data_IF_893775518099
#
_entry.id   IF_893775518099
#
_cell.length_a   1.000
_cell.length_b   1.000
_cell.length_c   1.000
_cell.angle_alpha   90.00
_cell.angle_beta   90.00
_cell.angle_gamma   90.00
#
_symmetry.space_group_name_H-M   'P 1'
#
loop_
_entity.id
_entity.type
_entity.pdbx_description
1 polymer ?
#
# COMPACT_ATOMS: atom_id res chain seq x y z
N UNK A 1 -50.55 23.14 19.48
CA UNK A 1 -50.56 21.69 19.46
C UNK A 1 -49.76 21.47 20.83
N UNK A 2 -50.07 20.55 21.52
CA UNK A 2 -49.28 19.85 22.54
C UNK A 2 -49.24 18.47 22.40
N UNK A 3 -47.88 18.14 22.65
CA UNK A 3 -47.39 16.94 22.27
C UNK A 3 -48.15 15.83 23.65
N UNK A 4 -48.93 14.29 23.32
CA UNK A 4 -48.77 13.55 24.59
C UNK A 4 -47.55 13.30 25.01
N UNK A 5 -47.91 12.35 25.97
CA UNK A 5 -46.73 11.73 27.11
C UNK A 5 -45.80 10.92 26.03
N UNK A 6 -46.12 10.25 25.40
CA UNK A 6 -45.38 9.25 24.20
C UNK A 6 -45.28 10.09 23.37
N UNK A 7 -45.47 11.04 22.92
CA UNK A 7 -45.08 12.13 22.04
C UNK A 7 -43.71 12.51 22.34
N UNK A 8 -44.02 13.44 23.47
CA UNK A 8 -42.33 13.77 23.89
C UNK A 8 -41.44 12.66 24.09
N UNK A 9 -41.79 11.97 24.82
CA UNK A 9 -40.25 10.60 25.09
C UNK A 9 -40.07 10.21 23.37
N UNK A 10 -40.70 10.21 22.42
CA UNK A 10 -40.43 10.18 20.98
C UNK A 10 -39.69 11.15 20.51
N UNK A 11 -39.96 12.65 20.83
CA UNK A 11 -39.32 13.76 20.47
C UNK A 11 -38.04 14.07 21.08
N UNK A 12 -37.89 13.67 22.25
CA UNK A 12 -36.74 14.06 22.87
C UNK A 12 -35.66 12.69 22.33
N UNK A 13 -35.86 11.49 22.32
CA UNK A 13 -35.18 10.47 21.38
C UNK A 13 -34.74 10.79 20.08
N UNK A 14 -35.50 11.40 19.12
CA UNK A 14 -35.46 11.75 17.53
C UNK A 14 -34.74 13.22 17.55
N UNK A 15 -34.99 14.17 18.60
CA UNK A 15 -34.17 15.16 19.15
C UNK A 15 -32.67 15.06 19.24
N UNK A 16 -32.40 14.16 19.62
CA UNK A 16 -30.90 13.45 20.30
C UNK A 16 -30.03 12.67 19.32
N UNK A 17 -31.08 12.30 18.40
CA UNK A 17 -30.59 11.59 17.25
C UNK A 17 -30.34 12.10 15.87
N UNK A 18 -31.19 13.09 15.39
CA UNK A 18 -30.55 14.33 15.01
C UNK A 18 -29.29 15.42 15.26
N UNK A 19 -29.36 15.78 16.38
CA UNK A 19 -28.30 16.51 16.91
C UNK A 19 -27.04 15.26 16.78
N UNK A 20 -26.93 14.27 17.14
CA UNK A 20 -25.81 13.04 17.24
C UNK A 20 -25.50 12.92 15.51
N UNK A 21 -26.57 13.06 14.81
CA UNK A 21 -26.15 13.31 13.29
C UNK A 21 -25.33 14.65 12.64
N UNK A 22 -25.61 15.30 12.99
CA UNK A 22 -25.25 16.67 12.94
C UNK A 22 -23.74 16.66 13.41
N UNK A 23 -23.39 16.17 14.75
CA UNK A 23 -21.84 16.16 15.32
C UNK A 23 -21.31 15.11 14.46
N UNK A 24 -21.92 14.57 13.96
CA UNK A 24 -21.41 13.38 12.78
C UNK A 24 -20.78 13.99 11.46
N UNK A 25 -21.98 14.73 10.77
CA UNK A 25 -21.43 15.22 9.28
C UNK A 25 -20.33 16.32 9.96
N UNK A 26 -20.62 17.72 10.59
CA UNK A 26 -19.45 18.42 11.26
C UNK A 26 -17.92 17.81 11.15
N UNK A 27 -17.68 16.71 11.96
CA UNK A 27 -16.79 15.83 12.12
C UNK A 27 -16.25 15.68 11.22
N UNK A 28 -16.79 15.17 10.14
CA UNK A 28 -16.52 14.75 9.03
C UNK A 28 -16.00 15.77 7.98
N UNK A 29 -16.92 16.67 8.26
CA UNK A 29 -16.63 17.73 7.09
C UNK A 29 -14.78 18.55 7.52
N UNK A 30 -14.42 18.94 9.11
CA UNK A 30 -13.39 18.97 9.38
C UNK A 30 -12.69 17.93 9.27
N UNK A 31 -12.52 17.09 8.63
CA UNK A 31 -11.89 15.71 8.67
C UNK A 31 -11.18 16.02 7.18
N UNK A 32 -12.44 15.83 6.47
CA UNK A 32 -12.36 16.32 5.49
C UNK A 32 -11.29 17.65 4.33
N UNK A 33 -11.76 18.75 5.40
CA UNK A 33 -11.32 19.95 5.25
C UNK A 33 -9.69 19.93 5.86
N UNK A 34 -9.39 19.19 6.72
CA UNK A 34 -8.11 19.52 7.53
C UNK A 34 -7.06 18.07 6.31
N UNK A 35 -7.90 17.07 5.75
CA UNK A 35 -7.14 16.43 5.15
C UNK A 35 -6.53 15.02 5.47
N UNK A 36 -7.08 15.33 6.78
CA UNK A 36 -7.09 14.12 7.63
C UNK A 36 -7.52 12.88 7.16
N UNK A 37 -6.50 12.11 6.80
CA UNK A 37 -6.91 10.60 6.25
C UNK A 37 -5.74 9.16 6.60
N UNK A 38 -6.32 8.07 6.28
CA UNK A 38 -5.61 7.60 6.26
C UNK A 38 -5.52 6.97 4.83
N UNK A 39 -4.06 6.46 4.29
CA UNK A 39 -3.84 5.66 3.07
C UNK A 39 -2.92 4.80 3.02
N UNK A 40 -3.35 3.53 3.46
CA UNK A 40 -2.78 2.34 3.58
C UNK A 40 -2.23 1.94 1.96
N UNK A 41 -1.20 1.44 2.67
CA UNK A 41 -0.12 1.52 0.83
C UNK A 41 0.64 -0.63 1.18
N UNK A 42 0.16 -1.22 0.08
CA UNK A 42 1.01 -2.58 -0.11
C UNK A 42 2.37 -2.60 -0.81
N UNK A 43 3.40 -3.17 -0.69
CA UNK A 43 4.73 -2.66 -1.42
C UNK A 43 5.43 -3.65 -1.10
N UNK A 44 6.59 -4.43 -1.39
CA UNK A 44 7.82 -5.53 -1.11
C UNK A 44 8.52 -4.32 -1.00
N UNK A 45 9.57 -4.65 0.00
CA UNK A 45 10.63 -4.28 0.69
C UNK A 45 11.06 -3.19 -0.24
N UNK A 46 12.24 -4.02 -1.50
CA UNK A 46 12.40 -3.59 -2.31
C UNK A 46 12.17 -2.24 -3.37
N UNK A 47 10.86 -2.62 -3.48
CA UNK A 47 10.36 -1.27 -4.15
C UNK A 47 9.71 -0.05 -2.91
N UNK A 48 9.56 -0.48 -1.71
CA UNK A 48 9.22 0.61 -0.62
C UNK A 48 10.72 1.29 -0.37
N UNK A 49 11.71 0.74 -0.26
CA UNK A 49 12.86 1.77 -0.37
C UNK A 49 13.35 2.25 -1.30
N UNK A 50 13.48 1.86 -2.23
CA UNK A 50 13.98 2.97 -4.04
C UNK A 50 12.91 3.39 -4.63
N UNK A 51 11.69 2.94 -4.67
CA UNK A 51 10.72 3.55 -5.44
C UNK A 51 9.93 4.51 -4.40
N UNK A 52 9.15 3.74 -3.68
CA UNK A 52 7.87 4.25 -2.58
C UNK A 52 8.83 5.71 -1.27
N UNK A 53 9.57 5.54 -0.68
CA UNK A 53 9.87 6.56 0.47
C UNK A 53 10.72 7.43 -0.31
N UNK A 54 11.36 8.06 -1.37
CA UNK A 54 12.01 8.94 -1.86
C UNK A 54 10.64 10.25 -1.92
N UNK A 55 9.56 9.55 -2.65
CA UNK A 55 8.44 10.62 -2.98
C UNK A 55 7.77 10.37 -1.94
N UNK A 56 7.65 9.83 -0.92
CA UNK A 56 6.61 10.19 0.12
C UNK A 56 7.31 11.21 1.49
N UNK A 57 8.17 11.12 1.26
CA UNK A 57 9.03 12.42 1.89
C UNK A 57 8.19 13.67 1.44
N UNK A 58 8.41 13.93 0.61
CA UNK A 58 7.87 15.09 0.17
C UNK A 58 6.75 15.27 -0.09
N UNK A 59 5.74 13.84 -0.17
CA UNK A 59 4.60 14.19 0.02
C UNK A 59 3.55 14.21 1.34
N UNK A 60 4.16 13.45 2.51
CA UNK A 60 4.23 13.84 3.84
C UNK A 60 4.74 15.16 4.21
N UNK A 61 5.79 15.89 3.84
CA UNK A 61 6.14 17.05 3.99
C UNK A 61 4.77 18.24 3.48
N UNK A 62 4.12 17.73 2.87
CA UNK A 62 2.94 18.41 2.36
C UNK A 62 1.66 17.93 2.81
N UNK A 63 1.02 17.12 3.12
CA UNK A 63 0.62 16.76 3.47
C UNK A 63 0.52 15.86 5.10
N UNK A 64 0.74 16.65 6.47
CA UNK A 64 1.39 16.29 7.70
C UNK A 64 -0.01 15.23 8.44
N UNK A 65 -1.68 15.93 7.76
CA UNK A 65 -2.15 15.14 8.19
C UNK A 65 -3.02 14.10 8.06
N UNK A 66 -2.21 13.40 6.47
CA UNK A 66 -2.39 12.27 6.42
C UNK A 66 -1.10 11.60 7.06
N UNK A 67 -2.13 9.92 7.23
CA UNK A 67 -1.28 9.18 7.94
C UNK A 67 -1.26 7.62 7.02
N UNK A 68 -0.11 6.87 6.90
CA UNK A 68 0.62 6.49 5.42
C UNK A 68 1.06 4.93 6.27
N UNK A 69 -0.10 3.94 6.84
CA UNK A 69 0.15 2.81 7.31
C UNK A 69 1.23 1.89 5.62
N UNK A 70 2.25 1.27 5.64
CA UNK A 70 2.89 0.64 4.85
C UNK A 70 3.10 -0.69 5.49
N UNK A 71 2.03 -1.84 4.18
CA UNK A 71 2.46 -3.38 4.73
C UNK A 71 3.66 -3.70 3.62
N UNK A 72 4.42 -4.34 4.53
CA UNK A 72 5.47 -4.92 3.19
C UNK A 72 5.15 -6.14 3.52
N UNK A 73 5.04 -6.46 1.81
CA UNK A 73 4.64 -7.73 1.70
C UNK A 73 4.88 -8.68 -0.08
N UNK A 74 5.07 -9.46 -0.09
CA UNK A 74 5.43 -10.38 -1.30
C UNK A 74 3.64 -9.65 -2.34
N UNK A 75 4.05 -9.85 -3.53
CA UNK A 75 3.36 -8.88 -5.01
C UNK A 75 1.61 -9.66 -4.64
N UNK A 76 1.79 -11.08 -4.49
CA UNK A 76 0.88 -12.02 -3.89
C UNK A 76 -0.41 -11.42 -2.62
N UNK A 77 0.65 -11.24 -1.56
CA UNK A 77 0.06 -10.90 -0.43
C UNK A 77 -0.27 -9.36 -0.21
N UNK A 78 0.03 -8.54 -0.84
CA UNK A 78 -0.12 -7.33 -1.75
C UNK A 78 -1.52 -7.68 -2.39
N UNK A 79 -1.77 -8.13 -3.07
CA UNK A 79 -2.93 -8.55 -4.22
C UNK A 79 -4.35 -8.79 -3.47
N UNK A 80 -3.87 -9.85 -2.58
CA UNK A 80 -4.84 -10.51 -1.44
C UNK A 80 -5.39 -9.28 -0.53
N UNK A 81 -4.50 -8.46 0.22
CA UNK A 81 -5.20 -7.17 0.63
C UNK A 81 -5.93 -6.36 0.02
N UNK A 82 -5.50 -5.93 -1.31
CA UNK A 82 -6.08 -5.27 -2.11
C UNK A 82 -7.97 -5.75 -2.69
N UNK A 83 -7.62 -7.13 -2.78
CA UNK A 83 -8.77 -7.98 -2.86
C UNK A 83 -9.76 -8.14 -1.68
N UNK A 84 -9.43 -7.87 -0.68
CA UNK A 84 -10.02 -7.76 0.81
C UNK A 84 -10.40 -6.93 1.44
N UNK A 85 -10.15 -5.08 1.01
CA UNK A 85 -10.02 -4.15 1.14
C UNK A 85 -9.32 -3.22 2.73
N UNK A 86 -8.89 -4.55 2.36
CA UNK A 86 -7.34 -3.77 3.66
C UNK A 86 -6.49 -3.15 3.75
N UNK A 87 -5.88 -2.73 1.59
CA UNK A 87 -5.41 -1.69 1.71
C UNK A 87 -5.97 -1.23 0.78
N UNK A 88 -5.38 0.30 0.21
CA UNK A 88 -6.10 1.19 -0.81
C UNK A 88 -5.17 1.30 -1.95
N UNK A 89 -4.23 1.08 -1.89
CA UNK A 89 -3.13 1.09 -3.18
C UNK A 89 -1.77 0.04 -2.51
N UNK A 90 -1.55 -1.03 -4.03
CA UNK A 90 -0.40 -1.78 -4.28
C UNK A 90 0.30 -1.07 -5.21
N UNK A 91 1.85 -1.13 -4.74
CA UNK A 91 2.87 -1.06 -5.55
C UNK A 91 3.86 -2.65 -5.71
N UNK A 92 3.48 -2.90 -6.83
CA UNK A 92 3.61 -4.03 -7.23
C UNK A 92 4.24 -4.63 -8.24
N UNK A 93 5.29 -5.66 -8.59
CA UNK A 93 5.50 -5.84 -10.12
C UNK A 93 3.86 -6.39 -10.96
N UNK A 94 4.40 -6.22 -12.12
CA UNK A 94 3.06 -6.65 -12.94
C UNK A 94 2.46 -8.33 -12.51
N UNK A 95 1.28 -8.45 -11.84
CA UNK A 95 0.98 -9.69 -12.21
C UNK A 95 0.25 -10.16 -13.52
N UNK A 96 0.21 -11.88 -13.52
CA UNK A 96 -0.30 -12.40 -14.15
C UNK A 96 -1.61 -12.28 -13.94
N UNK A 97 -2.82 -12.28 -14.33
CA UNK A 97 -4.05 -12.55 -14.22
C UNK A 97 -4.95 -12.37 -13.62
N UNK A 98 -5.03 -10.62 -12.83
CA UNK A 98 -5.54 -10.30 -11.88
C UNK A 98 -7.11 -9.73 -12.64
N UNK A 99 -8.27 -9.91 -12.23
CA UNK A 99 -9.21 -9.35 -12.30
C UNK A 99 -9.51 -8.68 -11.03
N UNK A 100 -10.76 -7.45 -11.61
CA UNK A 100 -11.26 -6.52 -11.07
C UNK A 100 -10.42 -5.14 -10.10
N UNK A 101 -8.73 -4.94 -10.13
CA UNK A 101 -8.29 -4.51 -9.86
C UNK A 101 -7.39 -3.27 -11.19
N UNK A 102 -7.78 -2.47 -10.91
CA UNK A 102 -6.94 -1.43 -11.68
C UNK A 102 -5.54 -1.43 -11.81
N UNK A 103 -5.04 -1.00 -12.53
CA UNK A 103 -3.30 -1.24 -12.24
C UNK A 103 -2.73 0.24 -13.21
N UNK A 104 -2.64 0.72 -12.72
CA UNK A 104 -1.09 2.50 -13.81
C UNK A 104 -0.26 1.95 -13.71
N UNK A 105 0.55 1.69 -15.21
CA UNK A 105 2.09 1.50 -15.11
C UNK A 105 3.23 2.89 -14.51
N UNK A 106 3.95 2.52 -14.43
CA UNK A 106 4.69 3.70 -13.49
C UNK A 106 6.16 3.27 -13.84
N UNK A 107 6.71 2.55 -13.97
CA UNK A 107 8.41 2.20 -14.52
C UNK A 107 8.22 0.80 -14.87
N UNK A 108 9.85 0.29 -15.73
CA UNK A 108 10.03 -0.75 -15.84
C UNK A 108 11.27 -1.17 -14.89
N UNK A 109 11.20 -2.39 -14.19
CA UNK A 109 11.98 -3.12 -13.57
C UNK A 109 12.63 -4.28 -14.17
N UNK A 110 14.40 -3.90 -14.38
CA UNK A 110 15.32 -5.28 -14.34
C UNK A 110 15.54 -6.02 -13.12
N UNK A 111 15.12 -7.11 -13.30
CA UNK A 111 15.90 -8.02 -11.94
C UNK A 111 17.34 -8.24 -12.98
N UNK A 112 18.71 -8.34 -11.97
CA UNK A 112 20.00 -8.49 -12.58
C UNK A 112 20.60 -9.78 -11.99
N UNK A 113 21.21 -10.38 -12.06
CA UNK A 113 22.01 -11.02 -11.48
C UNK A 113 23.21 -10.82 -11.17
N UNK A 114 23.38 -10.93 -9.73
CA UNK A 114 24.90 -10.21 -9.05
C UNK A 114 25.57 -11.14 -8.68
N UNK A 115 27.03 -10.90 -8.29
CA UNK A 115 28.17 -12.11 -8.02
C UNK A 115 29.47 -11.22 -7.67
N UNK A 116 29.76 -11.42 -6.47
CA UNK A 116 31.11 -10.99 -5.78
C UNK A 116 32.46 -11.20 -7.06
N UNK A 117 33.31 -10.67 -7.20
CA UNK A 117 34.27 -10.89 -8.05
C UNK A 117 35.36 -12.15 -7.75
N UNK A 118 35.35 -12.18 -6.44
CA UNK A 118 35.75 -13.44 -5.93
C UNK A 118 35.31 -15.02 -6.16
N UNK A 119 33.80 -14.82 -6.03
CA UNK A 119 33.01 -16.60 -6.73
C UNK A 119 33.08 -16.47 -8.21
N UNK A 120 33.34 -15.64 -9.21
CA UNK A 120 33.56 -15.28 -10.41
C UNK A 120 34.74 -15.84 -10.54
N UNK A 121 35.75 -15.58 -10.21
CA UNK A 121 37.17 -16.34 -10.30
C UNK A 121 37.15 -17.64 -9.78
N UNK A 122 36.61 -17.69 -8.83
CA UNK A 122 36.39 -19.27 -8.81
C UNK A 122 35.68 -19.75 -9.35
N UNK A 123 34.44 -20.02 -9.97
CA UNK A 123 33.99 -20.05 -11.60
C UNK A 123 35.20 -20.50 -12.62
N UNK A 124 35.80 -19.11 -12.63
CA UNK A 124 36.79 -19.27 -14.33
C UNK A 124 37.63 -20.49 -13.36
N UNK A 125 38.27 -20.47 -12.73
CA UNK A 125 39.59 -21.07 -11.91
C UNK A 125 39.00 -23.10 -12.10
N UNK A 126 37.66 -22.92 -11.91
CA UNK A 126 37.00 -24.56 -12.42
C UNK A 126 36.45 -24.91 -14.02
N UNK A 127 37.25 -23.76 -14.28
CA UNK A 127 37.10 -24.19 -15.85
C UNK A 127 35.84 -23.65 -16.75
N UNK A 128 34.76 -22.94 -15.94
CA UNK A 128 33.82 -22.33 -16.56
C UNK A 128 34.14 -21.29 -17.11
N UNK A 129 33.21 -21.37 -18.27
CA UNK A 129 33.09 -20.14 -19.18
C UNK A 129 32.24 -19.12 -19.26
N UNK A 130 32.40 -18.20 -19.72
CA UNK A 130 31.43 -16.61 -19.07
C UNK A 130 30.33 -17.12 -19.76
N UNK A 131 29.79 -17.69 -20.98
CA UNK A 131 28.52 -18.14 -21.58
C UNK A 131 27.62 -19.22 -20.41
N UNK A 132 28.33 -20.04 -19.94
CA UNK A 132 28.24 -21.07 -18.78
C UNK A 132 27.80 -20.50 -17.38
N UNK A 133 28.35 -18.94 -16.71
CA UNK A 133 28.41 -18.85 -15.72
C UNK A 133 27.71 -19.51 -15.17
N UNK A 134 25.70 -19.32 -15.71
CA UNK A 134 24.31 -18.60 -15.04
C UNK A 134 24.38 -20.49 -14.89
N UNK A 135 24.39 -21.27 -15.70
CA UNK A 135 24.06 -22.48 -15.95
C UNK A 135 24.98 -23.48 -14.87
N UNK A 136 25.84 -22.99 -14.54
CA UNK A 136 26.97 -23.46 -13.75
C UNK A 136 27.22 -23.22 -12.37
N UNK A 137 26.34 -22.08 -11.79
CA UNK A 137 26.73 -21.47 -10.60
C UNK A 137 25.18 -21.70 -9.70
N UNK A 138 25.56 -21.77 -8.49
CA UNK A 138 24.95 -21.95 -7.74
C UNK A 138 24.29 -20.72 -7.26
N UNK A 139 22.81 -20.71 -7.88
CA UNK A 139 21.67 -19.36 -7.86
C UNK A 139 20.82 -19.48 -6.47
N UNK A 140 21.16 -18.13 -5.79
CA UNK A 140 20.13 -17.76 -4.68
C UNK A 140 19.38 -16.80 -5.20
N UNK A 141 18.06 -17.24 -5.06
CA UNK A 141 16.10 -16.40 -5.68
C UNK A 141 16.13 -15.47 -4.25
N UNK A 142 15.49 -14.08 -4.16
CA UNK A 142 14.90 -13.88 -3.38
C UNK A 142 13.25 -13.98 -3.38
#
# INVERSE_FOLDING_TARGET
>A
MVLTDEGQLLYEHVKTAFETLTLGEEKLKRSIELGVGHLKIGVSATLCKYMLLPYLKEFIRQNPHITIPIHCQSTNDTLKLLEDDKIDIGLIGKPDNVKNIHFDYLEEIEDIFVATKDYLRNLHARGVRKDEILTSSTLMLL
#
